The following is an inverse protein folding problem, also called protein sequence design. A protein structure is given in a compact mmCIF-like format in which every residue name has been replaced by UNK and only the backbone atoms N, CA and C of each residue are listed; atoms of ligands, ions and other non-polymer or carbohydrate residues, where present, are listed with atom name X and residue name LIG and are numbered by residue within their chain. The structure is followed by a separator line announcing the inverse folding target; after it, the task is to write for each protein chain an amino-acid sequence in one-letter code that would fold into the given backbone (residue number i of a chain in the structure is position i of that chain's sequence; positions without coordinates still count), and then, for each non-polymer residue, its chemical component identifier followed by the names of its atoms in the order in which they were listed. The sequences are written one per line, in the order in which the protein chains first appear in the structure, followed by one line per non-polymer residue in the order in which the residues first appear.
data_IF_956136734081
#
_entry.id   IF_956136734081
#
_cell.length_a   1.000
_cell.length_b   1.000
_cell.length_c   1.000
_cell.angle_alpha   90.00
_cell.angle_beta   90.00
_cell.angle_gamma   90.00
#
_symmetry.space_group_name_H-M   'P 1'
#
loop_
_entity.id
_entity.type
_entity.pdbx_description
1 polymer ?
#
# COMPACT_ATOMS: atom_id res chain seq x y z
N UNK A 1 15.69 -7.20 18.47
CA UNK A 1 16.95 -6.21 18.32
C UNK A 1 16.42 -5.08 17.00
N UNK A 2 16.24 -5.26 15.74
CA UNK A 2 15.95 -4.97 14.07
C UNK A 2 14.97 -4.64 14.58
N UNK A 3 13.40 -4.84 15.02
CA UNK A 3 12.63 -3.80 15.27
C UNK A 3 12.60 -2.12 15.78
N UNK A 4 13.23 -2.83 17.21
CA UNK A 4 13.22 -2.01 17.74
C UNK A 4 14.31 -0.76 17.70
N UNK A 5 15.32 -1.07 16.43
CA UNK A 5 15.96 0.19 16.21
C UNK A 5 15.57 0.55 15.19
N UNK A 6 14.53 0.35 14.46
CA UNK A 6 13.81 0.85 13.18
C UNK A 6 12.78 1.48 13.67
N UNK A 7 11.88 1.33 14.43
CA UNK A 7 11.02 2.38 15.88
C UNK A 7 11.77 3.73 15.88
N UNK A 8 12.84 3.43 16.70
CA UNK A 8 13.84 4.23 17.18
C UNK A 8 14.40 5.63 15.90
N UNK A 9 14.41 4.87 14.60
CA UNK A 9 14.95 5.68 13.54
C UNK A 9 14.06 6.30 12.74
N UNK A 10 12.52 5.28 12.94
CA UNK A 10 11.05 6.39 12.29
C UNK A 10 11.04 7.34 13.26
N UNK A 11 11.22 7.33 14.78
CA UNK A 11 10.75 8.36 15.37
C UNK A 11 11.53 9.64 15.35
N UNK A 12 12.83 8.91 15.05
CA UNK A 12 14.06 9.84 14.63
C UNK A 12 13.80 11.00 13.56
N UNK A 13 13.06 10.51 12.32
CA UNK A 13 12.50 11.09 11.30
C UNK A 13 11.25 12.02 11.94
N UNK A 14 10.36 11.51 12.09
CA UNK A 14 8.80 12.08 13.00
C UNK A 14 9.50 13.44 13.68
N UNK A 15 10.55 13.23 14.50
CA UNK A 15 11.01 14.36 15.28
C UNK A 15 11.67 15.77 13.88
N UNK A 16 12.54 15.75 13.05
CA UNK A 16 13.07 15.89 12.28
C UNK A 16 11.85 16.72 11.08
N UNK A 17 10.43 15.98 10.91
CA UNK A 17 9.23 16.65 10.25
C UNK A 17 8.42 17.32 10.95
N UNK A 18 7.48 16.78 12.11
CA UNK A 18 6.88 17.16 12.73
C UNK A 18 7.27 19.30 12.92
N UNK A 19 8.06 19.42 12.96
CA UNK A 19 8.41 21.16 12.67
C UNK A 19 8.04 21.11 11.68
N UNK A 20 8.31 20.79 10.82
CA UNK A 20 8.52 21.49 9.39
C UNK A 20 7.14 21.34 8.87
N UNK A 21 5.78 20.72 10.22
CA UNK A 21 4.57 20.50 9.67
C UNK A 21 3.48 21.59 10.42
N UNK A 22 4.51 21.99 11.23
CA UNK A 22 3.94 22.98 12.31
C UNK A 22 3.36 21.58 13.68
N UNK A 23 4.13 20.82 13.72
CA UNK A 23 3.97 20.11 15.42
C UNK A 23 4.94 20.18 15.89
N UNK A 24 5.00 20.71 17.43
CA UNK A 24 5.99 20.52 18.22
C UNK A 24 5.97 19.85 19.37
N UNK A 25 5.06 18.78 19.50
CA UNK A 25 4.64 17.56 20.23
C UNK A 25 5.96 16.58 20.20
N UNK A 26 5.91 15.44 21.02
CA UNK A 26 6.73 14.09 21.13
C UNK A 26 6.50 13.76 19.70
N UNK A 27 7.46 12.97 19.05
CA UNK A 27 8.09 12.42 18.23
C UNK A 27 6.84 11.12 17.58
N UNK A 28 6.89 10.63 18.66
CA UNK A 28 5.72 9.13 18.73
C UNK A 28 4.03 10.20 18.81
N UNK A 29 3.90 11.30 18.92
CA UNK A 29 2.58 11.75 18.74
C UNK A 29 2.45 12.16 17.31
N UNK A 30 3.21 12.21 16.15
CA UNK A 30 3.25 13.01 15.14
C UNK A 30 2.18 12.16 14.45
N UNK A 31 2.24 11.07 14.34
CA UNK A 31 1.09 10.30 13.10
C UNK A 31 -0.55 10.88 13.92
N UNK A 32 -0.76 10.94 15.07
CA UNK A 32 -2.10 10.80 15.61
C UNK A 32 -2.19 12.18 14.90
N UNK A 33 -1.41 13.24 15.35
CA UNK A 33 -1.92 14.82 14.91
C UNK A 33 -1.94 14.97 13.75
N UNK A 34 -1.12 14.64 12.67
CA UNK A 34 -1.20 14.00 11.17
C UNK A 34 -3.06 13.63 11.19
N UNK A 35 -3.62 12.77 11.36
CA UNK A 35 -4.84 12.10 11.33
C UNK A 35 -5.96 12.94 11.93
N UNK A 36 -5.57 13.62 12.47
CA UNK A 36 -6.30 14.79 13.29
C UNK A 36 -6.56 16.10 12.62
N UNK A 37 -5.56 16.37 11.34
CA UNK A 37 -5.68 17.78 10.33
C UNK A 37 -6.41 17.27 9.70
N UNK A 38 -7.41 18.67 9.23
CA UNK A 38 -8.73 18.87 8.30
C UNK A 38 -7.77 18.59 6.37
N UNK A 39 -6.42 19.48 6.52
CA UNK A 39 -5.78 19.87 5.68
C UNK A 39 -5.60 18.22 4.70
N UNK A 40 -5.52 17.19 6.18
CA UNK A 40 -5.16 15.97 5.33
C UNK A 40 -6.70 15.00 5.09
N UNK A 41 -7.26 15.65 4.76
CA UNK A 41 -8.96 14.59 4.96
C UNK A 41 -9.31 15.32 3.63
N UNK A 42 -9.54 15.56 2.56
CA UNK A 42 -9.52 15.91 1.21
C UNK A 42 -10.75 15.48 0.52
N UNK A 43 -11.08 14.36 0.99
CA UNK A 43 -12.19 14.06 0.05
C UNK A 43 -13.72 13.66 0.56
N UNK A 44 -13.83 14.09 -0.38
CA UNK A 44 -16.08 14.30 -0.09
C UNK A 44 -16.54 13.01 -0.48
N UNK A 45 -15.95 11.99 -1.53
CA UNK A 45 -16.61 10.96 -1.81
C UNK A 45 -15.72 9.66 -1.85
N UNK A 46 -16.38 8.83 -1.86
CA UNK A 46 -15.26 7.28 -2.12
C UNK A 46 -14.85 7.27 -3.51
N UNK A 47 -15.46 7.73 -4.46
CA UNK A 47 -14.37 7.69 -6.26
C UNK A 47 -13.27 8.30 -5.71
N UNK A 48 -13.46 9.97 -5.04
CA UNK A 48 -11.94 10.57 -5.17
C UNK A 48 -11.14 9.65 -4.31
N UNK A 49 -11.46 8.79 -3.37
CA UNK A 49 -10.20 7.73 -2.98
C UNK A 49 -9.46 7.36 -3.91
N UNK A 50 -10.32 6.32 -4.78
CA UNK A 50 -10.30 5.26 -5.92
C UNK A 50 -9.06 6.00 -7.07
N UNK A 51 -10.27 7.26 -7.14
CA UNK A 51 -9.43 7.59 -8.26
C UNK A 51 -7.52 8.20 -7.94
N UNK A 52 -7.67 8.48 -6.76
CA UNK A 52 -6.08 8.71 -6.33
C UNK A 52 -5.55 7.40 -6.09
N UNK A 53 -5.85 6.47 -5.77
CA UNK A 53 -5.35 5.17 -6.30
C UNK A 53 -5.15 5.04 -7.45
N UNK A 54 -5.87 4.33 -8.26
CA UNK A 54 -5.57 4.58 -9.85
C UNK A 54 -4.30 5.33 -10.64
N UNK A 55 -4.47 6.77 -9.87
CA UNK A 55 -3.45 7.58 -10.33
C UNK A 55 -1.79 7.36 -9.92
N UNK A 56 -2.07 7.22 -8.80
CA UNK A 56 -1.02 5.98 -8.28
C UNK A 56 -0.24 4.70 -8.90
N UNK A 57 -1.53 3.95 -9.11
CA UNK A 57 -1.16 3.01 -9.90
C UNK A 57 -0.59 3.01 -11.47
N UNK A 58 -0.87 4.07 -12.53
CA UNK A 58 -0.78 4.69 -13.36
C UNK A 58 0.56 5.30 -13.29
N UNK A 59 1.20 6.11 -12.30
CA UNK A 59 2.34 6.81 -11.72
C UNK A 59 3.56 5.54 -11.72
N UNK A 60 2.72 4.83 -10.40
CA UNK A 60 4.18 4.01 -10.25
C UNK A 60 4.52 2.54 -11.00
N UNK A 61 3.21 2.46 -12.26
CA UNK A 61 3.60 1.51 -13.64
C UNK A 61 4.55 2.32 -14.60
N UNK A 62 4.98 3.05 -14.52
CA UNK A 62 5.96 4.06 -15.45
C UNK A 62 7.20 3.53 -14.80
N UNK A 63 7.02 3.58 -13.79
CA UNK A 63 8.92 4.13 -12.95
C UNK A 63 9.26 2.39 -12.24
N UNK A 64 8.01 1.82 -12.56
CA UNK A 64 8.76 0.07 -12.01
C UNK A 64 10.00 -0.34 -13.12
N UNK A 65 9.94 -0.49 -14.60
CA UNK A 65 11.08 -0.93 -15.19
C UNK A 65 12.38 -0.75 -15.10
N UNK A 66 12.82 0.92 -14.30
CA UNK A 66 13.68 1.25 -14.07
C UNK A 66 14.63 0.08 -13.10
N UNK A 67 13.52 -0.28 -12.28
CA UNK A 67 13.80 -1.39 -10.82
C UNK A 67 13.84 -3.08 -11.30
N UNK A 68 12.97 -3.16 -11.96
CA UNK A 68 12.48 -4.51 -12.02
C UNK A 68 12.51 -4.95 -13.46
N UNK A 69 13.43 -6.28 -14.44
CA UNK A 69 13.59 -6.96 -15.45
C UNK A 69 12.49 -7.44 -15.82
N UNK A 70 11.42 -8.25 -14.66
CA UNK A 70 10.12 -9.30 -15.24
C UNK A 70 8.89 -8.43 -14.14
N UNK A 71 8.02 -8.19 -14.89
CA UNK A 71 6.89 -7.63 -14.50
C UNK A 71 5.52 -8.74 -14.62
N UNK A 72 4.68 -8.77 -13.44
CA UNK A 72 3.61 -9.52 -13.66
C UNK A 72 2.73 -9.33 -14.89
N UNK A 73 1.89 -10.09 -15.16
CA UNK A 73 1.18 -10.53 -16.96
C UNK A 73 -0.54 -9.89 -16.11
N UNK A 74 -0.23 -10.38 -14.92
CA UNK A 74 -1.84 -10.31 -14.40
C UNK A 74 -2.17 -8.43 -14.40
N UNK A 75 -3.24 -8.29 -14.56
CA UNK A 75 -3.94 -6.86 -14.42
C UNK A 75 -4.01 -6.70 -12.77
N UNK A 76 -3.79 -5.43 -12.33
CA UNK A 76 -4.19 -5.15 -11.03
C UNK A 76 -5.42 -3.95 -10.89
N UNK A 77 -6.87 -3.95 -10.61
CA UNK A 77 -7.58 -2.93 -10.00
C UNK A 77 -7.82 -2.51 -8.96
N UNK A 78 -8.28 -1.61 -8.81
CA UNK A 78 -8.64 -1.08 -7.52
C UNK A 78 -10.08 -0.96 -7.32
N UNK A 79 -10.33 -1.49 -6.44
CA UNK A 79 -11.84 -1.48 -5.85
C UNK A 79 -12.18 -1.12 -5.12
N UNK A 80 -13.24 -0.02 -5.00
CA UNK A 80 -14.26 -0.30 -3.27
C UNK A 80 -14.06 -1.06 -2.48
N UNK A 81 -13.57 -1.53 -1.38
CA UNK A 81 -14.42 -2.75 -0.61
C UNK A 81 -16.07 -3.14 -0.35
N UNK A 82 -16.37 -4.18 -0.86
CA UNK A 82 -18.09 -4.02 -0.65
C UNK A 82 -19.11 -3.26 0.36
N UNK A 83 -19.84 -3.28 0.72
CA UNK A 83 -20.42 -2.32 1.36
C UNK A 83 -20.85 -2.84 2.45
N UNK A 84 -21.11 -4.15 2.41
CA UNK A 84 -21.54 -5.49 3.29
C UNK A 84 -20.77 -6.26 4.13
N UNK A 85 -19.14 -5.84 4.02
CA UNK A 85 -17.74 -6.03 4.36
C UNK A 85 -16.96 -4.99 5.21
N UNK A 86 -17.21 -3.54 4.70
CA UNK A 86 -16.27 -2.59 4.72
C UNK A 86 -16.63 -2.05 6.75
N UNK A 87 -17.24 -2.55 7.10
CA UNK A 87 -17.19 -1.95 8.27
C UNK A 87 -16.40 -2.90 9.19
N UNK A 88 -15.94 -4.30 8.73
CA UNK A 88 -15.33 -4.91 9.64
C UNK A 88 -14.04 -5.67 8.90
N UNK A 89 -13.71 -4.96 7.04
CA UNK A 89 -12.30 -5.48 6.52
C UNK A 89 -11.18 -4.02 6.74
N UNK A 90 -10.24 -4.67 6.50
CA UNK A 90 -9.32 -4.08 6.27
C UNK A 90 -9.14 -3.62 4.68
N UNK A 91 -8.01 -1.89 4.67
CA UNK A 91 -7.62 -2.46 3.34
C UNK A 91 -6.52 -3.70 2.92
N UNK A 92 -7.01 -4.29 1.33
CA UNK A 92 -6.12 -5.85 1.36
C UNK A 92 -6.19 -6.21 -0.18
N UNK A 93 -4.94 -6.87 -0.25
CA UNK A 93 -5.34 -7.14 -1.80
C UNK A 93 -6.05 -8.64 -1.74
N UNK A 94 -6.61 -8.99 -2.70
CA UNK A 94 -6.63 -10.47 -3.17
C UNK A 94 -5.72 -10.71 -4.74
N UNK A 95 -5.41 -11.92 -4.84
CA UNK A 95 -5.01 -12.38 -5.59
C UNK A 95 -5.38 -12.21 -7.08
N UNK A 96 -4.97 -12.70 -8.68
CA UNK A 96 -5.57 -13.00 -9.64
C UNK A 96 -5.70 -14.35 -9.51
N UNK A 97 -6.81 -15.16 -10.57
CA UNK A 97 -7.31 -16.16 -10.38
C UNK A 97 -6.15 -16.77 -11.29
N UNK A 98 -5.44 -18.02 -11.01
CA UNK A 98 -4.43 -18.34 -11.61
C UNK A 98 -4.60 -18.91 -13.88
N UNK A 99 -5.69 -18.78 -13.58
CA UNK A 99 -6.64 -19.07 -15.21
C UNK A 99 -6.66 -17.65 -16.09
N UNK A 100 -6.27 -16.85 -15.37
CA UNK A 100 -6.65 -15.28 -15.87
C UNK A 100 -7.61 -14.86 -15.90
N UNK A 101 -8.25 -15.46 -15.61
CA UNK A 101 -10.27 -15.18 -15.41
C UNK A 101 -10.65 -14.05 -14.52
N UNK A 102 -9.97 -13.63 -14.07
CA UNK A 102 -10.22 -12.57 -12.53
C UNK A 102 -8.50 -11.60 -12.52
N UNK A 103 -8.86 -10.36 -12.32
CA UNK A 103 -7.69 -9.82 -11.96
C UNK A 103 -6.99 -10.14 -10.64
N UNK A 104 -6.08 -9.28 -10.04
CA UNK A 104 -5.71 -8.98 -8.87
C UNK A 104 -5.85 -7.78 -8.17
N UNK A 105 -6.99 -7.89 -7.10
CA UNK A 105 -7.69 -6.62 -6.75
C UNK A 105 -6.86 -6.10 -5.55
N UNK A 106 -6.37 -5.02 -5.32
CA UNK A 106 -6.58 -4.06 -4.33
C UNK A 106 -7.76 -3.45 -3.94
N UNK A 107 -8.29 -3.91 -2.72
CA UNK A 107 -9.49 -3.62 -2.16
C UNK A 107 -9.57 -2.59 -0.60
N UNK A 108 -9.77 -1.10 -1.13
CA UNK A 108 -9.62 0.00 -0.39
C UNK A 108 -11.19 0.17 -0.04
N UNK A 109 -10.87 0.31 1.66
CA UNK A 109 -11.85 0.49 2.88
C UNK A 109 -11.99 2.18 3.08
N UNK A 110 -13.54 2.53 2.35
CA UNK A 110 -13.37 4.02 2.81
C UNK A 110 -14.94 3.82 3.46
N UNK A 111 -15.28 3.81 4.91
CA UNK A 111 -16.04 4.15 5.80
C UNK A 111 -16.58 5.38 5.88
N UNK A 112 -15.93 6.37 5.76
CA UNK A 112 -16.25 8.00 5.57
C UNK A 112 -14.98 8.63 5.14
N UNK A 113 -15.93 9.08 2.89
CA UNK A 113 -14.29 9.68 2.53
C UNK A 113 -14.01 11.19 3.49
N UNK A 114 -14.68 12.01 4.44
CA UNK A 114 -14.35 13.18 5.06
C UNK A 114 -13.62 12.64 6.34
N UNK A 115 -13.32 11.45 6.71
CA UNK A 115 -12.34 11.02 7.62
C UNK A 115 -11.53 10.37 7.01
N UNK A 116 -10.97 10.12 5.45
CA UNK A 116 -10.28 9.09 4.99
C UNK A 116 -8.52 10.40 4.64
N UNK A 117 -7.74 9.77 5.49
CA UNK A 117 -6.38 10.38 5.47
C UNK A 117 -5.84 10.68 4.18
N UNK A 118 -4.99 10.98 3.00
CA UNK A 118 -4.29 11.25 2.39
C UNK A 118 -2.85 10.90 2.23
N UNK A 119 -2.21 10.88 3.66
CA UNK A 119 -1.04 11.10 3.77
C UNK A 119 -0.25 9.45 4.11
N UNK A 120 -1.18 8.38 4.22
CA UNK A 120 -0.38 7.32 4.13
C UNK A 120 -0.89 6.13 2.71
N UNK A 121 -1.58 7.14 1.60
CA UNK A 121 -2.12 6.33 0.36
C UNK A 121 -0.93 5.88 -0.42
N UNK A 122 0.22 6.38 -0.54
CA UNK A 122 1.60 6.18 -1.58
C UNK A 122 1.82 4.81 -0.68
N UNK A 123 2.20 4.95 0.47
CA UNK A 123 2.93 3.85 1.18
C UNK A 123 2.17 2.72 1.15
N UNK A 124 0.24 2.51 1.49
CA UNK A 124 -1.04 1.77 1.43
C UNK A 124 -0.93 1.08 -0.20
N UNK A 125 -0.68 1.89 -1.10
CA UNK A 125 -0.66 1.48 -2.80
C UNK A 125 0.42 0.68 -2.98
N UNK A 126 2.03 0.95 -2.12
CA UNK A 126 2.70 0.56 -2.70
C UNK A 126 3.09 -1.07 -1.52
N UNK A 127 2.23 -0.63 -0.95
CA UNK A 127 2.20 -2.20 0.18
C UNK A 127 0.94 -3.39 -1.04
N UNK A 128 0.21 -2.29 -1.25
CA UNK A 128 -1.24 -3.58 -1.56
C UNK A 128 -0.94 -4.42 -3.18
N UNK A 129 -0.64 -2.86 -3.73
CA UNK A 129 -0.34 -2.77 -5.15
C UNK A 129 0.60 -3.32 -6.08
N UNK A 130 1.86 -2.35 -6.79
CA UNK A 130 2.59 -2.77 -6.91
C UNK A 130 4.18 -1.48 -6.62
N UNK A 131 5.50 -2.32 -6.34
CA UNK A 131 5.40 -3.36 -6.13
C UNK A 131 4.93 -4.08 -5.44
N UNK A 132 4.60 -4.01 -4.59
CA UNK A 132 4.42 -5.03 -3.04
C UNK A 132 3.48 -6.45 -3.01
N UNK A 133 2.31 -6.07 -3.31
CA UNK A 133 1.63 -7.94 -2.73
C UNK A 133 1.05 -8.33 -4.15
N UNK A 134 0.10 -7.34 -4.85
CA UNK A 134 0.25 -7.84 -6.31
C UNK A 134 1.27 -8.12 -6.99
N UNK A 135 2.24 -7.60 -7.15
CA UNK A 135 3.80 -7.57 -7.83
C UNK A 135 4.29 -8.89 -7.07
N UNK A 136 4.32 -9.12 -6.30
CA UNK A 136 5.03 -10.60 -5.81
C UNK A 136 3.98 -11.54 -6.43
N UNK A 137 2.64 -11.61 -5.52
CA UNK A 137 1.46 -12.49 -5.70
C UNK A 137 1.61 -13.09 -7.16
N UNK A 138 1.52 -12.54 -7.88
CA UNK A 138 0.75 -12.42 -9.48
C UNK A 138 1.93 -12.57 -10.00
N UNK A 139 3.13 -12.29 -10.23
CA UNK A 139 4.54 -12.81 -9.83
C UNK A 139 4.56 -14.50 -9.62
N UNK A 140 4.44 -14.93 -8.70
CA UNK A 140 5.07 -16.02 -8.28
C UNK A 140 3.73 -16.97 -8.79
N UNK A 141 3.18 -16.78 -9.28
CA UNK A 141 1.83 -17.75 -9.79
C UNK A 141 2.31 -17.80 -11.48
N UNK A 142 2.87 -17.12 -11.72
CA UNK A 142 3.31 -16.90 -13.39
C UNK A 142 4.66 -17.71 -13.72
N UNK A 143 5.48 -17.56 -12.75
CA UNK A 143 6.83 -18.57 -12.51
C UNK A 143 6.34 -20.41 -12.68
N UNK A 144 7.85 -20.94 -13.41
CA UNK A 144 7.66 -21.68 -13.38
C UNK A 144 7.70 -22.95 -12.23
N UNK A 145 7.23 -22.43 -10.90
CA UNK A 145 7.32 -22.97 -9.72
C UNK A 145 6.66 -24.35 -9.37
N UNK A 146 6.67 -24.99 -8.80
CA UNK A 146 5.84 -25.92 -7.57
C UNK A 146 4.72 -25.62 -7.18
N UNK A 147 3.43 -26.16 -7.32
CA UNK A 147 2.64 -25.29 -6.64
C UNK A 147 2.58 -25.21 -5.49
N UNK A 148 3.19 -26.07 -4.59
CA UNK A 148 3.13 -25.54 -2.89
C UNK A 148 4.00 -24.13 -2.52
N UNK A 149 4.81 -23.45 -4.05
CA UNK A 149 5.59 -22.47 -3.68
C UNK A 149 4.66 -21.10 -4.38
N UNK A 150 3.97 -21.18 -5.16
CA UNK A 150 2.86 -20.21 -5.88
C UNK A 150 1.65 -20.52 -5.20
N UNK A 151 0.94 -21.14 -4.25
CA UNK A 151 -0.11 -20.78 -3.36
C UNK A 151 0.20 -20.85 -1.78
N UNK A 152 0.89 -22.13 -1.64
CA UNK A 152 1.41 -22.14 -0.49
C UNK A 152 1.68 -20.74 0.54
N UNK A 153 1.24 -20.18 1.33
CA UNK A 153 1.60 -18.52 1.55
C UNK A 153 2.91 -18.98 3.08
N UNK A 154 3.58 -17.67 2.79
CA UNK A 154 4.38 -17.62 3.94
C UNK A 154 4.55 -16.36 4.52
N UNK A 155 3.99 -15.71 5.45
CA UNK A 155 3.25 -14.21 6.02
C UNK A 155 4.63 -13.48 6.32
N UNK A 156 5.48 -13.89 6.98
CA UNK A 156 6.72 -13.55 6.99
C UNK A 156 7.63 -12.98 5.38
N UNK A 157 7.34 -13.79 4.64
CA UNK A 157 7.59 -13.94 3.22
C UNK A 157 6.91 -12.50 2.53
N UNK A 158 5.51 -12.86 2.41
CA UNK A 158 4.44 -12.02 1.97
C UNK A 158 4.43 -10.71 2.07
N UNK A 159 4.53 -10.38 3.58
CA UNK A 159 4.19 -9.10 4.54
C UNK A 159 5.35 -7.99 4.49
N UNK A 160 6.93 -8.81 4.62
CA UNK A 160 8.32 -8.43 4.79
C UNK A 160 8.30 -8.10 3.13
N UNK A 161 8.08 -8.53 2.12
CA UNK A 161 8.27 -7.99 0.75
C UNK A 161 7.64 -6.76 0.62
N UNK A 162 6.04 -6.83 0.85
CA UNK A 162 5.62 -5.47 0.72
C UNK A 162 5.72 -4.47 2.07
N UNK A 163 6.01 -4.45 3.21
CA UNK A 163 7.38 -3.44 3.93
C UNK A 163 8.66 -3.19 3.23
N UNK A 164 9.28 -4.32 2.71
CA UNK A 164 10.45 -3.45 1.55
C UNK A 164 9.69 -2.71 0.49
N UNK A 165 9.05 -3.20 -0.42
CA UNK A 165 8.49 -2.21 -1.49
C UNK A 165 7.90 -0.86 -1.22
N UNK A 166 7.50 -1.01 0.10
CA UNK A 166 6.91 0.39 0.65
C UNK A 166 8.34 1.91 0.56
N UNK A 167 9.42 1.20 0.81
CA UNK A 167 10.76 1.66 0.77
C UNK A 167 11.23 1.92 -0.51
N UNK A 168 10.69 1.51 -1.64
CA UNK A 168 10.73 1.62 -2.50
C UNK A 168 10.14 2.70 -3.51
N UNK A 169 9.08 3.48 -2.89
CA UNK A 169 8.74 4.80 -2.99
C UNK A 169 9.94 5.70 -3.46
N UNK A 170 11.08 6.21 -2.11
CA UNK A 170 11.70 6.94 -2.06
C UNK A 170 12.17 6.94 -3.97
N UNK A 171 13.07 5.87 -4.21
CA UNK A 171 14.05 5.59 -5.04
C UNK A 171 13.30 5.84 -6.79
N UNK A 172 11.61 5.85 -6.70
CA UNK A 172 10.95 5.89 -7.70
C UNK A 172 10.57 7.17 -7.95
N UNK A 173 10.81 8.11 -6.97
CA UNK A 173 10.92 9.92 -6.74
C UNK A 173 9.60 10.28 -6.92
#
# INVERSE_FOLDING_TARGET
EIGLKEVARIQGEYGKIGPKMGYDGPAAGLPRWVSEQPKYKPFTSDQQVIDVFKQLDATVRTKLPALFTLMPKAPLEVRLEPELTRETASDHYTSPAADGSRPGVFWSVVNDPKQYGKTGMVTLYLHEGQPGHHFHLALTQELGLPNFRKFGGNTAFTEGWALYAETLGKEMG
#
